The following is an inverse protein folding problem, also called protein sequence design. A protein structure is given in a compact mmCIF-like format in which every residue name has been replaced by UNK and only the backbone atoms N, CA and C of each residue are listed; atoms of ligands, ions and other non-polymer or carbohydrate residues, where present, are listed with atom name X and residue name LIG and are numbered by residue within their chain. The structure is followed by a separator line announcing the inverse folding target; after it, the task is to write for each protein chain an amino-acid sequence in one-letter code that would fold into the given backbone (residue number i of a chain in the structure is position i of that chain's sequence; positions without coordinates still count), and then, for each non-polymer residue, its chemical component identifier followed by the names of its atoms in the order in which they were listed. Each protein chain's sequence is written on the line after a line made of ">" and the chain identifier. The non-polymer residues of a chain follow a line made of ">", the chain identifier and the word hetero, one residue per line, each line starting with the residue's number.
data_IF_285012920603
#
_entry.id   IF_285012920603
#
_cell.length_a   1.000
_cell.length_b   1.000
_cell.length_c   1.000
_cell.angle_alpha   90.00
_cell.angle_beta   90.00
_cell.angle_gamma   90.00
#
_symmetry.space_group_name_H-M   'P 1'
#
loop_
_entity.id
_entity.type
_entity.pdbx_description
1 polymer ?
#
# COMPACT_ATOMS: atom_id res chain seq x y z
N UNK A 1 1.41 31.37 9.84
CA UNK A 1 0.41 30.49 8.77
C UNK A 1 0.46 31.21 7.67
N UNK A 2 0.19 29.88 6.47
CA UNK A 2 0.86 29.67 5.03
C UNK A 2 1.62 30.63 4.27
N UNK A 3 2.97 30.24 5.21
CA UNK A 3 4.28 30.95 4.12
C UNK A 3 5.34 29.67 4.34
N UNK A 4 6.00 29.63 3.53
CA UNK A 4 6.95 28.74 3.02
C UNK A 4 8.17 29.00 2.64
N UNK A 5 9.16 28.30 3.26
CA UNK A 5 10.81 28.79 2.67
C UNK A 5 11.14 28.14 1.66
N UNK A 6 11.40 28.70 0.43
CA UNK A 6 11.71 28.67 -0.75
C UNK A 6 13.17 28.15 -1.43
N UNK A 7 13.21 27.58 -2.37
CA UNK A 7 14.84 27.50 -2.82
C UNK A 7 14.34 27.54 -4.20
N UNK A 8 14.45 29.11 -4.99
CA UNK A 8 14.28 29.68 -6.54
C UNK A 8 15.57 28.86 -6.97
N UNK A 9 14.75 28.36 -8.13
CA UNK A 9 15.44 27.21 -9.21
C UNK A 9 16.38 28.74 -10.15
N UNK A 10 17.70 28.85 -10.16
CA UNK A 10 18.66 29.95 -10.85
C UNK A 10 18.82 30.93 -10.15
N UNK A 11 18.22 30.95 -9.10
CA UNK A 11 18.81 32.42 -7.74
C UNK A 11 19.68 32.01 -6.80
N UNK A 12 19.08 30.72 -6.21
CA UNK A 12 19.73 30.22 -4.96
C UNK A 12 20.37 28.99 -5.68
N UNK A 13 22.09 28.89 -4.72
CA UNK A 13 22.62 27.42 -4.50
C UNK A 13 21.68 26.49 -4.55
N UNK A 14 21.76 25.24 -5.30
CA UNK A 14 21.35 24.31 -5.00
C UNK A 14 21.72 23.03 -3.89
N UNK A 15 23.07 23.61 -3.83
CA UNK A 15 24.03 22.98 -2.64
C UNK A 15 23.36 23.54 -1.14
N UNK A 16 22.88 22.63 -0.49
CA UNK A 16 22.57 23.12 1.11
C UNK A 16 23.43 23.50 1.76
N UNK A 17 24.72 22.92 1.81
CA UNK A 17 26.18 23.50 2.83
C UNK A 17 26.49 24.88 2.31
N UNK A 18 26.04 25.31 1.04
CA UNK A 18 26.39 26.85 0.41
C UNK A 18 25.54 27.78 1.01
N UNK A 19 24.37 27.44 1.30
CA UNK A 19 22.73 28.52 1.14
C UNK A 19 21.83 27.49 2.42
N UNK A 20 22.07 27.05 3.45
CA UNK A 20 21.05 26.17 3.96
C UNK A 20 19.76 26.79 4.26
N UNK A 21 18.72 25.59 3.96
CA UNK A 21 17.24 25.92 4.04
C UNK A 21 16.74 26.67 5.33
N UNK A 22 17.48 26.97 6.45
CA UNK A 22 17.24 28.02 7.69
C UNK A 22 17.15 29.66 6.51
N UNK A 23 18.47 29.64 5.78
CA UNK A 23 18.43 31.20 4.98
C UNK A 23 17.73 31.24 4.02
N UNK A 24 17.08 30.73 3.52
CA UNK A 24 15.86 31.03 2.43
C UNK A 24 14.81 31.35 2.76
N UNK A 25 14.66 32.52 1.69
CA UNK A 25 13.52 33.17 1.72
C UNK A 25 12.06 32.96 2.20
N UNK A 26 11.37 33.60 2.83
CA UNK A 26 9.74 33.02 3.25
C UNK A 26 9.03 33.80 2.20
N UNK A 27 8.15 32.71 1.23
CA UNK A 27 7.42 32.67 0.39
C UNK A 27 5.66 32.91 1.22
N UNK A 28 4.97 33.99 0.73
CA UNK A 28 3.18 33.61 0.65
C UNK A 28 3.22 32.37 0.00
N UNK A 29 2.49 31.83 0.25
CA UNK A 29 1.09 31.03 -0.47
C UNK A 29 0.10 31.43 -0.88
N UNK A 30 -0.65 31.23 -2.21
CA UNK A 30 -1.93 31.90 -2.54
C UNK A 30 -2.83 30.61 -2.17
N UNK A 31 -4.12 31.32 -1.41
CA UNK A 31 -4.89 30.23 -1.12
C UNK A 31 -6.91 31.02 -2.18
N UNK A 32 -7.13 29.53 -2.81
CA UNK A 32 -8.42 30.57 -3.55
C UNK A 32 -9.26 31.60 -2.53
N UNK A 33 -9.57 32.05 -3.42
CA UNK A 33 -10.54 33.52 -2.71
C UNK A 33 -11.80 32.62 -1.44
N UNK A 34 -12.22 31.75 -1.98
CA UNK A 34 -13.36 30.80 -1.13
C UNK A 34 -12.77 30.25 0.10
N UNK A 35 -11.59 30.58 0.24
CA UNK A 35 -10.91 29.70 1.33
C UNK A 35 -10.89 30.23 2.54
N UNK A 36 -11.13 32.02 2.17
CA UNK A 36 -10.78 32.65 3.17
C UNK A 36 -9.64 33.72 3.43
N UNK A 37 -9.10 33.68 4.62
CA UNK A 37 -7.64 33.98 4.68
C UNK A 37 -7.56 35.46 5.59
N UNK A 38 -8.65 35.66 6.05
CA UNK A 38 -7.99 36.88 7.65
C UNK A 38 -8.12 36.26 8.32
N UNK A 39 -7.39 37.09 9.66
CA UNK A 39 -7.32 36.79 11.21
C UNK A 39 -7.11 35.09 11.69
N UNK A 40 -6.61 35.11 10.90
CA UNK A 40 -5.79 33.20 11.00
C UNK A 40 -7.25 32.64 10.53
N UNK A 41 -8.02 32.68 9.79
CA UNK A 41 -9.17 31.55 9.09
C UNK A 41 -8.75 31.62 7.61
N UNK A 42 -8.70 30.24 7.15
CA UNK A 42 -8.08 30.21 5.74
C UNK A 42 -7.33 28.63 5.79
N UNK A 43 -7.73 27.78 4.72
CA UNK A 43 -7.22 26.49 4.30
C UNK A 43 -5.79 26.58 5.06
N UNK A 44 -5.60 25.61 5.68
CA UNK A 44 -3.80 25.32 5.98
C UNK A 44 -3.29 24.21 4.37
N UNK A 45 -2.64 24.93 3.56
CA UNK A 45 -2.43 24.24 2.14
C UNK A 45 -0.85 23.44 3.05
N UNK A 46 -1.00 22.42 3.04
CA UNK A 46 -0.13 21.60 3.71
C UNK A 46 0.99 21.14 2.51
N UNK A 47 1.44 22.04 2.40
CA UNK A 47 2.92 22.17 0.99
C UNK A 47 3.94 21.13 1.80
N UNK A 48 4.37 20.02 1.48
CA UNK A 48 5.41 19.34 2.18
C UNK A 48 6.84 19.98 1.91
N UNK A 49 7.75 19.51 2.83
CA UNK A 49 9.13 20.06 2.52
C UNK A 49 9.41 19.18 1.19
N UNK A 50 10.39 19.72 0.03
CA UNK A 50 10.42 19.77 -1.14
C UNK A 50 9.67 19.27 -2.14
N UNK A 51 8.32 19.87 -2.26
CA UNK A 51 7.64 19.69 -2.96
C UNK A 51 8.16 20.96 -4.18
N UNK A 52 7.76 20.63 -4.83
CA UNK A 52 8.02 21.65 -6.67
C UNK A 52 6.77 22.89 -6.44
N UNK A 53 7.36 23.95 -6.73
CA UNK A 53 6.10 24.77 -6.69
C UNK A 53 6.64 25.52 -8.07
N UNK A 54 5.97 26.56 -8.37
CA UNK A 54 5.65 27.93 -9.52
C UNK A 54 4.88 29.27 -8.77
N UNK A 55 5.51 30.33 -9.16
CA UNK A 55 5.40 31.54 -8.55
C UNK A 55 5.81 32.75 -8.86
N UNK A 56 5.76 33.75 -8.61
CA UNK A 56 5.93 34.99 -8.84
C UNK A 56 6.71 35.86 -7.72
N UNK A 57 7.89 36.23 -8.40
CA UNK A 57 9.00 37.41 -7.35
C UNK A 57 8.25 38.87 -7.80
N UNK A 58 7.86 39.17 -5.88
CA UNK A 58 6.86 40.72 -6.03
C UNK A 58 7.99 41.63 -6.51
N UNK A 59 9.14 41.67 -5.84
CA UNK A 59 10.56 42.82 -5.86
C UNK A 59 11.13 42.11 -6.49
N UNK A 60 11.45 41.54 -7.55
CA UNK A 60 12.34 41.66 -9.36
C UNK A 60 13.39 41.13 -8.94
N UNK A 61 14.07 41.96 -8.93
CA UNK A 61 15.52 41.65 -8.65
C UNK A 61 16.67 41.06 -7.69
N UNK A 62 15.75 41.79 -6.46
CA UNK A 62 16.11 40.95 -5.26
C UNK A 62 15.58 40.01 -4.89
N UNK A 63 14.51 39.06 -5.23
CA UNK A 63 14.21 38.00 -5.04
C UNK A 63 14.11 37.69 -3.67
N UNK A 64 13.75 38.78 -2.92
CA UNK A 64 13.00 38.39 -1.35
C UNK A 64 11.66 38.22 -0.75
N UNK A 65 10.80 38.80 -2.08
CA UNK A 65 9.49 38.52 -2.15
C UNK A 65 8.59 37.66 -2.78
N UNK A 66 9.14 36.08 -2.85
CA UNK A 66 8.97 35.35 -3.51
C UNK A 66 7.04 34.65 -3.19
N UNK A 67 6.06 34.81 -4.06
CA UNK A 67 4.82 34.61 -3.97
C UNK A 67 4.58 32.75 -4.82
N UNK A 68 4.43 31.93 -3.89
CA UNK A 68 3.97 30.82 -4.29
C UNK A 68 2.52 30.81 -4.80
N UNK A 69 1.76 30.31 -5.94
CA UNK A 69 1.13 30.26 -6.83
C UNK A 69 0.09 29.01 -6.80
N UNK A 70 0.97 27.87 -6.70
CA UNK A 70 1.18 26.27 -6.93
C UNK A 70 2.04 25.05 -6.43
N UNK A 71 1.26 24.39 -6.25
CA UNK A 71 2.56 23.37 -6.28
C UNK A 71 2.22 22.38 -7.82
N UNK A 72 3.69 21.56 -8.10
CA UNK A 72 3.47 21.12 -9.60
C UNK A 72 3.63 19.52 -9.04
N UNK A 73 3.01 18.46 -9.46
CA UNK A 73 3.10 17.22 -9.25
C UNK A 73 4.14 16.81 -9.59
N UNK A 74 5.21 16.28 -8.37
CA UNK A 74 6.74 15.70 -8.87
C UNK A 74 6.11 14.48 -8.64
N UNK A 75 6.84 13.41 -9.24
CA UNK A 75 6.87 11.96 -9.19
C UNK A 75 8.12 11.55 -9.26
N UNK A 76 8.51 11.38 -8.26
CA UNK A 76 10.04 10.88 -7.70
C UNK A 76 9.65 9.60 -7.55
N UNK A 77 10.37 8.74 -8.33
CA UNK A 77 10.44 7.02 -7.90
C UNK A 77 11.13 7.58 -6.18
N UNK A 78 10.38 6.87 -5.15
CA UNK A 78 10.72 6.81 -3.97
C UNK A 78 12.05 5.76 -3.73
N UNK A 79 13.20 6.53 -3.14
CA UNK A 79 14.38 5.87 -2.36
C UNK A 79 13.93 4.10 -1.82
N UNK A 80 12.50 5.50 -1.37
CA UNK A 80 11.95 4.08 -0.41
C UNK A 80 10.21 4.04 -0.68
N UNK A 81 9.94 2.73 -1.28
CA UNK A 81 8.63 2.80 -1.83
C UNK A 81 7.73 3.33 -0.60
N UNK A 82 7.59 3.52 0.96
CA UNK A 82 7.28 2.93 1.78
C UNK A 82 6.48 5.02 1.99
N UNK A 83 6.93 5.73 0.71
CA UNK A 83 6.39 7.21 0.92
C UNK A 83 5.16 6.88 -0.27
N UNK A 84 5.13 6.14 -1.18
CA UNK A 84 4.18 6.03 -2.29
C UNK A 84 2.88 5.56 -1.53
N UNK A 85 2.72 4.64 -0.90
CA UNK A 85 2.25 3.64 -0.42
C UNK A 85 0.50 4.45 0.60
N UNK A 86 1.11 5.70 1.64
CA UNK A 86 0.70 6.56 2.16
C UNK A 86 -0.83 7.20 1.35
N UNK A 87 -0.27 7.48 0.33
CA UNK A 87 -1.74 8.80 -0.03
C UNK A 87 -2.62 8.04 -0.72
N UNK A 88 -1.73 7.10 -1.74
CA UNK A 88 -2.59 5.94 -2.53
C UNK A 88 -3.80 4.95 -1.67
N UNK A 89 -3.11 4.80 -0.37
CA UNK A 89 -4.01 3.91 0.46
C UNK A 89 -5.16 4.30 1.20
N UNK A 90 -4.86 5.44 1.52
CA UNK A 90 -6.12 6.00 2.47
C UNK A 90 -7.19 6.54 1.10
N UNK A 91 -8.08 5.71 2.03
CA UNK A 91 -9.76 6.41 1.67
C UNK A 91 -9.49 7.85 1.42
N UNK A 92 -10.34 8.08 0.24
CA UNK A 92 -10.54 10.03 -0.15
C UNK A 92 -11.50 10.65 0.91
N UNK A 93 -12.18 9.32 1.61
CA UNK A 93 -13.08 9.97 2.94
C UNK A 93 -12.42 10.64 3.73
N UNK A 94 -11.61 9.96 3.93
CA UNK A 94 -10.29 9.92 4.98
C UNK A 94 -9.02 11.55 4.75
N UNK A 95 -8.90 11.05 3.42
CA UNK A 95 -7.90 12.45 2.84
C UNK A 95 -8.83 13.64 3.20
N UNK A 96 -10.01 13.83 2.82
CA UNK A 96 -10.68 14.98 3.27
C UNK A 96 -11.18 15.04 4.51
N UNK A 97 -11.00 14.20 5.38
CA UNK A 97 -11.58 14.57 6.79
C UNK A 97 -10.28 15.27 8.04
N UNK A 98 -10.41 16.56 8.68
CA UNK A 98 -10.16 17.03 9.51
C UNK A 98 -9.56 15.91 10.75
N UNK A 99 -10.23 14.62 10.52
CA UNK A 99 -10.36 13.45 12.02
C UNK A 99 -9.12 12.92 11.22
N UNK A 100 -7.94 12.74 10.60
CA UNK A 100 -6.81 12.26 10.30
C UNK A 100 -5.78 12.31 11.59
N UNK A 101 -6.06 13.27 11.60
CA UNK A 101 -5.12 13.52 12.88
C UNK A 101 -5.39 12.75 14.57
N UNK A 102 -6.71 11.80 14.43
CA UNK A 102 -6.91 10.62 15.14
C UNK A 102 -6.75 9.57 14.78
N UNK A 103 -6.67 9.19 13.96
CA UNK A 103 -6.27 7.93 13.35
C UNK A 103 -4.99 7.45 13.25
N UNK A 104 -3.81 7.11 13.73
CA UNK A 104 -2.67 6.56 14.08
C UNK A 104 -2.73 5.77 12.60
N UNK A 105 -2.68 6.20 11.22
CA UNK A 105 -2.60 5.49 10.50
C UNK A 105 -0.49 5.62 10.39
N UNK A 106 -0.02 5.97 11.05
CA UNK A 106 1.52 5.70 11.17
C UNK A 106 1.90 4.71 10.97
N UNK A 107 2.37 3.99 10.19
CA UNK A 107 3.49 2.98 10.54
C UNK A 107 4.74 3.05 11.29
N UNK A 108 4.13 2.39 12.50
CA UNK A 108 5.23 2.46 13.84
C UNK A 108 6.73 2.40 13.22
N UNK A 109 7.43 3.72 13.66
CA UNK A 109 8.64 3.95 13.44
C UNK A 109 9.51 2.83 13.02
N UNK A 110 9.61 1.99 14.38
CA UNK A 110 10.00 0.73 14.51
C UNK A 110 9.36 -0.56 13.92
N UNK A 111 8.64 -0.91 12.59
CA UNK A 111 7.99 -1.43 12.26
C UNK A 111 9.36 -2.10 11.57
N UNK A 112 9.50 -3.51 11.12
CA UNK A 112 9.96 -4.44 10.48
C UNK A 112 9.48 -4.78 9.03
N UNK A 113 10.57 -3.72 8.35
CA UNK A 113 10.47 -4.12 6.36
C UNK A 113 10.76 -5.23 5.85
N UNK A 114 11.53 -5.98 6.75
CA UNK A 114 12.15 -7.00 6.03
C UNK A 114 11.57 -8.81 5.90
N UNK A 115 10.50 -8.39 4.88
CA UNK A 115 9.71 -10.25 4.73
C UNK A 115 11.12 -11.21 4.84
N UNK A 116 12.34 -10.79 3.90
CA UNK A 116 13.53 -11.61 4.30
C UNK A 116 14.25 -12.17 5.58
N UNK A 117 13.59 -11.44 7.16
CA UNK A 117 13.85 -12.13 8.21
C UNK A 117 12.83 -12.87 8.74
N UNK A 118 11.73 -13.47 7.98
CA UNK A 118 10.71 -14.44 8.40
C UNK A 118 10.20 -15.28 7.28
N UNK A 119 10.50 -14.95 5.59
CA UNK A 119 10.03 -15.50 4.81
C UNK A 119 11.68 -16.28 4.33
N UNK A 120 11.49 -17.25 3.50
CA UNK A 120 12.56 -17.81 2.95
C UNK A 120 12.00 -17.80 1.60
N UNK A 121 13.09 -17.83 0.49
CA UNK A 121 12.57 -17.41 -1.15
C UNK A 121 12.92 -16.47 -1.96
N UNK A 122 13.04 -16.75 -3.21
CA UNK A 122 14.22 -15.93 -3.99
C UNK A 122 12.73 -14.93 -4.59
N UNK A 123 11.80 -15.42 -4.82
CA UNK A 123 10.63 -14.65 -5.12
C UNK A 123 9.38 -14.05 -4.15
N UNK A 124 8.61 -13.28 -4.26
CA UNK A 124 7.54 -13.18 -3.17
C UNK A 124 6.19 -14.65 -3.57
N UNK A 125 6.34 -14.80 -4.55
CA UNK A 125 5.63 -16.66 -5.06
C UNK A 125 6.63 -17.88 -4.24
N UNK A 126 7.48 -17.56 -3.93
CA UNK A 126 8.27 -18.83 -3.42
C UNK A 126 8.19 -18.67 -1.76
N UNK A 127 8.79 -17.51 -1.44
CA UNK A 127 8.60 -17.15 0.03
C UNK A 127 6.78 -16.98 0.51
N UNK A 128 6.02 -16.97 -0.29
CA UNK A 128 4.45 -17.44 0.65
C UNK A 128 4.68 -18.81 0.21
N UNK A 129 4.53 -19.49 -1.04
CA UNK A 129 4.84 -21.04 -0.75
C UNK A 129 5.25 -21.94 0.15
N UNK A 130 6.57 -21.34 0.17
CA UNK A 130 7.45 -21.96 1.44
C UNK A 130 6.45 -21.50 2.97
N UNK A 131 5.91 -20.46 2.88
CA UNK A 131 5.77 -20.20 4.02
C UNK A 131 4.24 -20.83 4.64
N UNK A 132 3.23 -21.01 4.03
CA UNK A 132 2.15 -21.56 3.44
C UNK A 132 2.34 -23.32 3.98
N UNK A 133 3.47 -23.97 3.53
CA UNK A 133 4.55 -25.23 4.32
C UNK A 133 4.29 -25.40 5.76
N UNK A 134 5.03 -24.00 6.54
CA UNK A 134 5.26 -24.43 7.39
C UNK A 134 3.98 -24.56 8.66
N UNK A 135 4.19 -24.55 9.40
CA UNK A 135 2.74 -24.67 10.91
C UNK A 135 2.20 -23.24 10.97
N UNK A 136 3.12 -22.33 11.02
CA UNK A 136 2.79 -21.32 11.44
C UNK A 136 1.50 -20.69 9.85
N UNK A 137 2.63 -21.13 8.38
CA UNK A 137 1.95 -20.91 7.69
C UNK A 137 0.64 -21.78 7.32
N UNK A 138 0.06 -22.41 8.33
CA UNK A 138 -0.86 -23.66 8.31
C UNK A 138 -0.80 -25.15 8.41
N UNK A 139 0.60 -25.24 7.76
CA UNK A 139 0.92 -26.63 7.50
C UNK A 139 -0.07 -27.48 5.99
N UNK A 140 -0.19 -26.49 5.14
CA UNK A 140 -0.73 -27.31 3.95
C UNK A 140 0.29 -27.94 3.29
N UNK A 141 -0.48 -28.96 2.49
CA UNK A 141 0.49 -29.61 1.24
C UNK A 141 0.72 -28.80 0.41
N UNK A 142 1.66 -29.36 -0.74
CA UNK A 142 1.66 -28.48 -1.43
C UNK A 142 0.84 -28.46 -2.59
N UNK A 143 0.09 -28.87 -2.68
CA UNK A 143 -1.10 -29.13 -3.49
C UNK A 143 -1.75 -28.07 -3.39
N UNK A 144 -2.12 -27.98 -1.82
CA UNK A 144 -2.55 -27.09 -1.39
C UNK A 144 -2.53 -25.39 -1.46
N UNK A 145 -1.03 -25.55 -1.14
CA UNK A 145 -0.36 -24.16 -0.83
C UNK A 145 -0.70 -23.54 -2.60
N UNK A 146 -0.11 -24.15 -3.46
CA UNK A 146 -0.69 -24.19 -4.77
C UNK A 146 -1.86 -23.36 -5.29
N UNK A 147 -2.86 -24.29 -4.85
CA UNK A 147 -4.56 -23.89 -4.66
C UNK A 147 -4.68 -22.24 -4.87
N UNK A 148 -4.05 -22.38 -3.26
CA UNK A 148 -4.50 -20.83 -2.95
C UNK A 148 -3.58 -19.73 -3.39
N UNK A 149 -2.12 -20.19 -3.55
CA UNK A 149 -1.18 -19.11 -4.53
C UNK A 149 -1.93 -19.31 -5.90
N UNK A 150 -2.45 -19.99 -6.66
CA UNK A 150 -3.41 -19.29 -8.16
C UNK A 150 -4.30 -18.63 -7.90
N UNK A 151 -4.99 -18.50 -6.96
CA UNK A 151 -5.52 -17.28 -6.27
C UNK A 151 -5.19 -15.82 -6.21
N UNK A 152 -4.11 -15.98 -5.02
CA UNK A 152 -3.18 -14.55 -5.34
C UNK A 152 -2.32 -14.32 -6.12
N UNK A 153 -2.18 -15.47 -7.17
CA UNK A 153 -1.57 -14.72 -8.68
C UNK A 153 -2.35 -14.15 -9.60
N UNK A 154 -3.69 -14.48 -9.37
CA UNK A 154 -4.16 -13.80 -10.31
C UNK A 154 -5.23 -12.27 -9.80
N UNK A 155 -5.16 -12.18 -8.24
CA UNK A 155 -5.82 -11.34 -7.31
C UNK A 155 -4.31 -10.06 -7.10
N UNK A 156 -3.22 -10.57 -7.19
CA UNK A 156 -2.23 -9.80 -7.35
C UNK A 156 -1.67 -9.10 -8.84
N UNK A 157 -2.27 -9.80 -9.65
CA UNK A 157 -1.66 -9.16 -11.30
C UNK A 157 -0.60 -9.77 -11.24
N UNK A 158 -0.02 -10.79 -10.90
CA UNK A 158 1.29 -11.50 -10.75
C UNK A 158 1.31 -11.99 -12.76
N UNK A 159 0.71 -12.60 -13.08
CA UNK A 159 0.40 -12.46 -14.51
C UNK A 159 1.05 -11.49 -15.17
N UNK A 160 1.25 -10.29 -14.91
CA UNK A 160 1.29 -9.21 -15.52
C UNK A 160 2.99 -8.63 -14.94
N UNK A 161 2.51 -8.46 -13.98
CA UNK A 161 4.39 -8.32 -12.98
C UNK A 161 5.59 -9.61 -13.20
N UNK A 162 4.83 -10.57 -13.34
CA UNK A 162 5.72 -12.28 -13.02
C UNK A 162 5.49 -12.54 -11.45
N UNK A 163 5.53 -11.69 -10.09
CA UNK A 163 5.59 -11.98 -9.14
C UNK A 163 4.30 -11.41 -7.99
N UNK A 164 3.80 -12.22 -6.96
CA UNK A 164 3.15 -11.50 -5.82
C UNK A 164 3.35 -10.37 -5.88
N UNK A 165 2.25 -8.87 -6.14
CA UNK A 165 2.54 -8.11 -5.96
C UNK A 165 1.33 -7.40 -4.34
N UNK A 166 2.53 -6.81 -3.42
CA UNK A 166 1.91 -6.85 -2.13
C UNK A 166 1.24 -5.10 -1.70
N UNK A 167 1.78 -4.79 -3.08
CA UNK A 167 0.74 -3.49 -3.19
C UNK A 167 0.06 -3.00 -4.30
N UNK A 168 -0.59 -4.25 -4.49
CA UNK A 168 -1.31 -4.45 -5.53
C UNK A 168 -2.79 -3.45 -5.62
N UNK A 169 -3.55 -2.89 -6.10
CA UNK A 169 -4.28 -2.04 -5.64
C UNK A 169 -5.83 -2.67 -6.71
N UNK A 170 -6.94 -2.16 -6.34
CA UNK A 170 -8.21 -2.29 -7.88
C UNK A 170 -8.34 -0.73 -7.99
N UNK A 171 -8.88 0.16 -8.72
CA UNK A 171 -9.31 0.54 -9.26
C UNK A 171 -10.99 1.28 -8.75
N UNK A 172 -11.26 2.52 -8.14
CA UNK A 172 -12.51 2.83 -7.58
C UNK A 172 -13.36 2.51 -8.77
N UNK A 173 -14.77 2.11 -8.12
CA UNK A 173 -14.86 2.26 -6.62
C UNK A 173 -15.36 1.30 -5.89
N UNK A 174 -14.37 0.02 -6.24
CA UNK A 174 -14.01 -1.07 -4.94
C UNK A 174 -12.59 -1.11 -5.06
N UNK A 175 -11.90 -0.50 -3.90
CA UNK A 175 -10.45 -0.48 -3.54
C UNK A 175 -10.67 -1.52 -2.80
N UNK A 176 -9.43 -2.76 -3.08
CA UNK A 176 -8.88 -3.12 -2.57
C UNK A 176 -7.64 -3.81 -3.01
N UNK A 177 -6.89 -4.19 -1.71
CA UNK A 177 -5.57 -4.23 -1.75
C UNK A 177 -4.59 -5.33 -1.42
N UNK A 178 -3.39 -5.58 -2.00
CA UNK A 178 -2.30 -6.44 -1.43
C UNK A 178 -2.97 -7.84 -2.29
N UNK A 179 -2.57 -9.45 -1.99
CA UNK A 179 -2.58 -10.16 -2.28
C UNK A 179 -3.40 -10.42 -2.78
N UNK A 180 -4.05 -10.46 -1.87
CA UNK A 180 -5.66 -11.21 -1.85
C UNK A 180 -6.89 -9.84 -2.13
N UNK A 181 -6.45 -8.94 -2.48
CA UNK A 181 -7.31 -8.10 -2.69
C UNK A 181 -8.55 -7.41 -1.95
N UNK A 182 -7.76 -7.01 -0.79
CA UNK A 182 -8.52 -6.92 0.57
C UNK A 182 -9.56 -5.84 0.45
N UNK A 183 -10.89 -5.83 0.51
CA UNK A 183 -11.62 -4.97 0.46
C UNK A 183 -11.56 -3.68 1.17
N UNK A 184 -11.77 -2.67 1.12
CA UNK A 184 -11.91 -1.38 1.79
C UNK A 184 -12.98 -0.95 2.25
N UNK A 185 -13.87 -1.41 1.41
CA UNK A 185 -15.29 -0.62 2.03
C UNK A 185 -15.95 -1.09 3.29
N UNK A 186 -16.50 0.20 4.11
CA UNK A 186 -16.76 0.09 5.63
C UNK A 186 -17.77 -0.84 5.88
N UNK A 187 -18.60 -1.43 5.01
CA UNK A 187 -18.95 -2.52 5.59
C UNK A 187 -18.99 -4.03 4.94
N UNK A 188 -17.51 -3.76 4.61
CA UNK A 188 -16.84 -4.95 4.76
C UNK A 188 -15.81 -5.36 5.60
N UNK A 189 -14.78 -3.95 5.37
CA UNK A 189 -13.88 -3.76 6.64
C UNK A 189 -12.27 -4.78 6.33
N UNK A 190 -12.26 -5.19 5.67
CA UNK A 190 -11.75 -6.77 5.59
C UNK A 190 -9.93 -5.71 5.76
N UNK A 191 -9.84 -4.98 4.73
CA UNK A 191 -8.53 -4.32 4.52
C UNK A 191 -8.38 -3.41 5.75
N UNK A 192 -8.87 -2.70 6.43
CA UNK A 192 -8.56 -2.01 7.22
C UNK A 192 -8.24 -3.06 9.09
N UNK A 193 -8.96 -4.23 8.75
CA UNK A 193 -8.81 -5.13 9.60
C UNK A 193 -7.11 -6.11 9.48
N UNK A 194 -7.15 -6.12 8.43
CA UNK A 194 -5.26 -6.29 8.04
C UNK A 194 -4.17 -4.95 8.24
N UNK A 195 -4.72 -3.85 8.27
CA UNK A 195 -3.77 -2.92 8.33
C UNK A 195 -3.79 -2.83 10.38
N UNK A 196 -5.07 -3.01 10.90
CA UNK A 196 -4.75 -3.03 12.41
C UNK A 196 -4.18 -4.54 12.78
N UNK A 197 -4.44 -5.55 12.22
CA UNK A 197 -3.73 -6.68 12.57
C UNK A 197 -1.84 -6.36 12.16
N UNK A 198 -1.68 -6.17 11.59
CA UNK A 198 -0.32 -6.05 10.81
C UNK A 198 0.30 -5.08 12.14
N UNK A 199 -0.02 -3.82 12.50
CA UNK A 199 0.61 -2.89 13.69
C UNK A 199 0.73 -3.45 14.78
N UNK A 200 -0.41 -3.75 14.89
CA UNK A 200 -0.59 -4.90 16.33
C UNK A 200 0.45 -5.93 16.67
N UNK A 201 1.30 -6.05 15.58
CA UNK A 201 2.34 -7.10 15.46
C UNK A 201 3.76 -6.41 15.21
N UNK A 202 3.75 -5.15 15.17
CA UNK A 202 4.91 -3.90 14.72
C UNK A 202 5.33 -4.45 13.48
N UNK A 203 4.34 -5.04 12.08
CA UNK A 203 4.22 -5.14 10.98
C UNK A 203 3.93 -3.96 9.68
N UNK A 204 4.68 -3.86 8.94
CA UNK A 204 4.17 -3.11 7.52
C UNK A 204 2.69 -3.98 7.06
N UNK A 205 1.65 -3.83 6.78
CA UNK A 205 0.66 -4.39 6.49
C UNK A 205 1.11 -4.64 4.94
N UNK A 206 1.28 -3.99 4.25
CA UNK A 206 2.77 -3.79 2.53
C UNK A 206 3.45 -5.13 2.95
N UNK A 207 4.26 -5.39 4.20
CA UNK A 207 4.76 -6.76 3.65
C UNK A 207 4.44 -8.39 3.37
N UNK A 208 4.37 -8.89 2.58
CA UNK A 208 4.16 -10.29 2.25
C UNK A 208 4.17 -11.30 3.80
N UNK A 209 4.90 -11.03 4.60
CA UNK A 209 4.90 -11.53 5.82
C UNK A 209 3.23 -11.57 6.63
N UNK A 210 2.91 -10.21 6.40
CA UNK A 210 1.78 -9.91 7.64
C UNK A 210 0.72 -10.08 6.72
N UNK A 211 0.77 -9.88 5.55
CA UNK A 211 -0.51 -10.85 4.82
C UNK A 211 -0.44 -12.29 4.83
N UNK A 212 0.68 -12.80 4.72
CA UNK A 212 0.06 -14.07 4.68
C UNK A 212 -0.24 -14.57 6.37
N UNK A 213 0.44 -14.11 7.24
CA UNK A 213 -0.30 -14.46 8.37
C UNK A 213 -1.61 -13.83 8.71
N UNK A 214 -2.37 -12.36 8.19
CA UNK A 214 -3.32 -12.25 8.18
C UNK A 214 -4.14 -13.25 7.24
N UNK A 215 -3.75 -13.73 6.10
CA UNK A 215 -4.71 -14.46 5.17
C UNK A 215 -4.86 -16.39 6.37
N UNK A 216 -3.67 -16.30 7.22
CA UNK A 216 -3.91 -17.13 8.16
C UNK A 216 -5.15 -17.27 9.31
N UNK A 217 -4.81 -15.90 9.90
CA UNK A 217 -5.74 -15.32 10.70
C UNK A 217 -7.17 -15.69 10.19
N UNK A 218 -7.34 -14.85 9.10
CA UNK A 218 -9.06 -14.99 8.61
C UNK A 218 -9.70 -16.28 8.52
N UNK A 219 -8.39 -17.43 7.46
CA UNK A 219 -9.18 -18.88 7.38
C UNK A 219 -9.30 -19.36 8.73
N UNK A 220 -8.46 -18.76 9.86
CA UNK A 220 -8.70 -19.65 11.26
C UNK A 220 -9.81 -19.23 12.62
N UNK A 221 -9.88 -17.80 11.59
CA UNK A 221 -11.70 -17.21 12.43
C UNK A 221 -12.77 -17.83 12.09
N UNK A 222 -12.76 -17.61 11.09
CA UNK A 222 -13.83 -18.00 10.04
C UNK A 222 -13.65 -19.86 9.17
N UNK A 223 -13.31 -20.64 10.36
CA UNK A 223 -13.43 -22.14 9.39
C UNK A 223 -14.25 -22.61 8.77
N UNK A 224 -15.25 -22.81 9.79
CA UNK A 224 -16.63 -22.87 8.62
C UNK A 224 -17.01 -22.29 7.68
N UNK A 225 -17.14 -21.08 7.49
CA UNK A 225 -17.17 -19.92 6.31
C UNK A 225 -16.41 -20.27 5.26
N UNK A 226 -14.72 -20.18 5.38
CA UNK A 226 -13.84 -20.45 4.51
C UNK A 226 -13.85 -21.88 3.62
N UNK A 227 -14.54 -22.71 4.63
CA UNK A 227 -14.24 -24.15 4.10
C UNK A 227 -12.89 -24.53 4.76
N UNK A 228 -12.00 -24.37 5.66
CA UNK A 228 -10.78 -24.27 5.89
C UNK A 228 -11.12 -25.78 5.86
N UNK A 229 -11.55 -26.75 6.35
CA UNK A 229 -11.27 -28.25 6.84
C UNK A 229 -11.44 -29.03 5.34
N UNK A 230 -12.20 -28.66 4.66
CA UNK A 230 -12.16 -29.04 3.11
C UNK A 230 -11.14 -28.35 1.96
N UNK A 231 -10.45 -27.23 2.22
CA UNK A 231 -9.26 -27.03 1.33
C UNK A 231 -8.05 -27.68 2.43
N UNK A 232 -8.27 -28.50 3.76
CA UNK A 232 -7.10 -28.78 3.99
C UNK A 232 -7.15 -30.63 3.64
N UNK A 233 -8.08 -31.03 3.03
CA UNK A 233 -8.42 -32.34 2.51
C UNK A 233 -8.11 -32.19 1.11
N UNK A 234 -8.20 -31.36 0.44
CA UNK A 234 -7.77 -31.26 -0.54
C UNK A 234 -6.63 -32.06 -1.28
N UNK A 235 -6.84 -32.96 -2.53
CA UNK A 235 -5.46 -33.30 -2.75
C UNK A 235 -4.84 -33.08 -4.21
N UNK A 236 -5.71 -31.73 -4.73
CA UNK A 236 -5.05 -31.34 -5.93
C UNK A 236 -5.08 -29.65 -5.88
N UNK A 237 -4.11 -29.09 -6.66
CA UNK A 237 -4.05 -27.98 -6.66
C UNK A 237 -5.17 -27.10 -6.97
N UNK A 238 -6.09 -27.76 -7.92
CA UNK A 238 -7.24 -27.56 -8.54
C UNK A 238 -8.30 -27.51 -7.63
N UNK A 239 -8.65 -28.77 -6.88
CA UNK A 239 -9.36 -28.67 -6.00
C UNK A 239 -9.34 -27.39 -4.44
N UNK A 240 -8.19 -27.38 -4.03
CA UNK A 240 -7.46 -26.78 -3.54
C UNK A 240 -8.20 -24.82 -3.91
N UNK A 241 -7.69 -24.61 -4.81
CA UNK A 241 -7.96 -23.44 -5.78
C UNK A 241 -9.59 -23.16 -5.74
N UNK A 242 -10.20 -24.19 -5.91
CA UNK A 242 -11.66 -23.71 -6.22
C UNK A 242 -12.18 -23.50 -5.13
N UNK A 243 -12.35 -24.32 -3.58
CA UNK A 243 -12.13 -24.41 -2.26
C UNK A 243 -12.55 -22.76 -2.40
N UNK A 244 -10.88 -22.24 -1.84
CA UNK A 244 -10.41 -21.12 -1.44
C UNK A 244 -11.07 -19.75 -2.86
N UNK A 245 -11.11 -19.89 -3.85
CA UNK A 245 -11.95 -18.47 -4.45
C UNK A 245 -13.92 -18.91 -4.27
N UNK A 246 -14.06 -19.93 -3.59
CA UNK A 246 -15.73 -19.53 -4.10
C UNK A 246 -16.09 -19.23 -2.29
N UNK A 247 -14.75 -19.35 -1.18
CA UNK A 247 -15.77 -18.24 0.10
C UNK A 247 -14.42 -17.61 0.27
N UNK A 248 -13.10 -17.81 0.17
CA UNK A 248 -12.26 -16.77 0.48
C UNK A 248 -11.78 -15.39 -0.17
N UNK A 249 -11.61 -15.63 -1.50
CA UNK A 249 -11.87 -14.34 -2.85
C UNK A 249 -13.31 -14.43 -3.14
N UNK A 250 -14.39 -15.04 -3.20
CA UNK A 250 -15.67 -14.65 -3.96
C UNK A 250 -15.89 -13.19 -4.74
N UNK A 251 -15.14 -13.91 -5.46
CA UNK A 251 -15.10 -12.89 -6.66
C UNK A 251 -16.24 -12.99 -7.47
N UNK A 252 -17.11 -11.30 -7.66
CA UNK A 252 -18.44 -11.22 -8.73
C UNK A 252 -18.25 -11.96 -10.15
N UNK A 253 -16.99 -11.74 -10.73
CA UNK A 253 -16.45 -12.22 -11.99
C UNK A 253 -15.68 -13.67 -11.50
N UNK A 254 -16.18 -14.43 -11.67
CA UNK A 254 -15.09 -15.99 -11.13
C UNK A 254 -14.15 -16.48 -12.85
N UNK A 255 -12.98 -16.42 -12.28
CA UNK A 255 -12.24 -16.17 -13.32
C UNK A 255 -11.51 -18.12 -13.03
N UNK A 256 -12.20 -18.35 -12.77
CA UNK A 256 -11.70 -19.85 -12.33
C UNK A 256 -10.70 -21.17 -12.93
N UNK A 257 -11.50 -21.06 -14.37
CA UNK A 257 -9.83 -21.40 -15.58
C UNK A 257 -8.39 -20.88 -15.55
N UNK A 258 -8.63 -19.42 -14.93
CA UNK A 258 -7.18 -18.72 -14.88
C UNK A 258 -6.41 -19.31 -13.67
N UNK A 259 -7.36 -18.85 -12.23
CA UNK A 259 -6.43 -19.55 -11.24
C UNK A 259 -6.40 -20.69 -11.43
N UNK A 260 -7.09 -21.80 -11.84
CA UNK A 260 -6.39 -23.28 -11.79
C UNK A 260 -5.45 -23.06 -13.05
N UNK A 261 -5.28 -22.69 -14.16
CA UNK A 261 -3.96 -22.74 -14.68
C UNK A 261 -3.15 -22.35 -13.60
N UNK A 262 -2.74 -21.32 -13.47
CA UNK A 262 -1.92 -20.69 -12.66
C UNK A 262 -1.60 -21.27 -11.23
N UNK A 263 -2.42 -21.77 -10.61
CA UNK A 263 -2.00 -23.21 -9.41
C UNK A 263 -1.61 -24.68 -10.08
N UNK A 264 -2.16 -25.03 -11.34
CA UNK A 264 -0.78 -25.77 -11.74
C UNK A 264 0.51 -25.28 -12.14
N UNK A 265 0.42 -24.69 -12.59
CA UNK A 265 1.54 -24.11 -13.22
C UNK A 265 2.89 -23.68 -12.18
N UNK A 266 2.29 -22.96 -10.73
CA UNK A 266 3.06 -22.92 -9.74
C UNK A 266 3.59 -24.26 -9.07
N UNK A 267 2.39 -25.19 -8.89
CA UNK A 267 2.14 -26.42 -8.97
C UNK A 267 3.63 -27.37 -9.52
N UNK A 268 3.70 -27.58 -10.91
CA UNK A 268 5.05 -27.87 -12.04
C UNK A 268 6.23 -26.92 -11.43
N UNK A 269 6.20 -25.76 -11.32
CA UNK A 269 7.59 -24.68 -10.87
C UNK A 269 8.14 -25.40 -9.69
N UNK A 270 7.21 -25.32 -8.65
CA UNK A 270 7.46 -25.76 -6.74
C UNK A 270 7.87 -27.43 -6.86
N UNK A 271 7.10 -27.97 -7.67
CA UNK A 271 7.67 -29.75 -7.63
C UNK A 271 9.16 -30.14 -8.32
N UNK A 272 9.58 -29.58 -9.30
CA UNK A 272 10.91 -29.56 -10.48
C UNK A 272 11.96 -29.25 -9.59
#
# INVERSE_FOLDING_TARGET
>A
LGRVKVRIFGVHNENTNDVPDGDLPWAQVVIPVTEGGSSGIGTNIGIKPKAHGWGIILDGKNSQLPLVLGSIPKYERPINSSYLVDYASIPDELQHSNGLDNVDLSIPKSAKETDEEFLSGSSNLERAFNFFLTQEGGGFTVEQACGILGNFYIESGAQITGDLDTVASSAPPERSFGIAQWNSAPSVARYQNLVQFASERNLRWQSLYAQLLFTIKELNDHKEYYRYNELKRAKTPEEACLIFEDRFENPKLKKQQKRIDAANEIFRKMTR
#
